data_IF_914688068231
#
_entry.id   IF_914688068231
#
_cell.length_a   1.000
_cell.length_b   1.000
_cell.length_c   1.000
_cell.angle_alpha   90.00
_cell.angle_beta   90.00
_cell.angle_gamma   90.00
#
_symmetry.space_group_name_H-M   'P 1'
#
loop_
_entity.id
_entity.type
_entity.pdbx_description
1 polymer ?
#
# COMPACT_ATOMS: atom_id res chain seq x y z
N UNK A 1 11.90 -6.95 -2.76
CA UNK A 1 13.10 -6.96 -1.29
C UNK A 1 13.78 -7.93 -0.57
N UNK A 2 12.95 -9.24 -0.14
CA UNK A 2 13.60 -9.75 0.99
C UNK A 2 15.14 -10.64 0.02
N UNK A 3 14.82 -10.92 -1.33
CA UNK A 3 15.59 -11.35 -2.19
C UNK A 3 16.74 -10.80 -2.17
N UNK A 4 16.86 -9.39 -2.18
CA UNK A 4 17.97 -8.46 -2.52
C UNK A 4 18.90 -8.69 -1.24
N UNK A 5 17.92 -8.72 -0.11
CA UNK A 5 18.73 -8.69 0.96
C UNK A 5 19.68 -10.10 1.20
N UNK A 6 18.78 -10.76 1.26
CA UNK A 6 19.15 -12.50 1.74
C UNK A 6 20.36 -12.55 0.50
N UNK A 7 20.34 -12.16 -0.71
CA UNK A 7 21.68 -12.32 -1.51
C UNK A 7 23.37 -11.62 -1.30
N UNK A 8 22.93 -10.61 -0.06
CA UNK A 8 24.00 -9.61 0.13
C UNK A 8 24.33 -9.82 1.77
N UNK A 9 23.18 -10.44 2.47
CA UNK A 9 23.45 -10.30 3.59
C UNK A 9 24.77 -11.80 4.27
N UNK A 10 24.79 -12.76 3.40
CA UNK A 10 25.66 -13.80 3.43
C UNK A 10 24.47 -15.23 4.41
N UNK A 11 25.26 -15.77 4.56
CA UNK A 11 24.53 -17.13 5.68
C UNK A 11 23.90 -16.88 6.60
N UNK A 12 23.35 -16.17 7.27
CA UNK A 12 22.61 -15.68 8.46
C UNK A 12 21.00 -16.55 9.07
N UNK A 13 20.63 -16.56 9.70
CA UNK A 13 19.40 -17.04 10.15
C UNK A 13 18.40 -16.31 10.25
N UNK A 14 17.14 -16.98 10.20
CA UNK A 14 15.84 -15.95 9.57
C UNK A 14 15.85 -14.48 10.37
N UNK A 15 16.05 -14.74 11.84
CA UNK A 15 16.20 -13.13 12.23
C UNK A 15 17.26 -12.53 12.13
N UNK A 16 18.21 -12.81 11.96
CA UNK A 16 19.63 -11.86 11.42
C UNK A 16 19.07 -11.51 9.82
N UNK A 17 18.52 -12.22 8.57
CA UNK A 17 18.31 -11.56 7.55
C UNK A 17 17.22 -10.63 7.84
N UNK A 18 16.15 -11.02 8.58
CA UNK A 18 14.92 -10.03 8.91
C UNK A 18 16.05 -8.44 9.44
N UNK A 19 16.60 -8.54 10.64
CA UNK A 19 17.42 -7.87 10.84
C UNK A 19 18.27 -6.59 9.78
N UNK A 20 18.89 -7.27 9.31
CA UNK A 20 19.26 -7.12 7.69
C UNK A 20 18.63 -5.99 6.48
N UNK A 21 17.27 -6.78 6.62
CA UNK A 21 16.20 -6.37 5.74
C UNK A 21 15.46 -4.40 6.63
N UNK A 22 15.57 -4.88 7.22
CA UNK A 22 15.20 -3.48 8.15
C UNK A 22 16.73 -2.64 8.55
N UNK A 23 17.77 -2.73 8.43
CA UNK A 23 18.88 -2.06 8.34
C UNK A 23 19.54 -1.26 6.83
N UNK A 24 18.79 -2.47 6.06
CA UNK A 24 19.11 -1.98 4.11
C UNK A 24 18.22 -0.71 3.97
N UNK A 25 16.63 -1.26 4.09
CA UNK A 25 15.78 -0.18 3.58
C UNK A 25 15.72 0.58 4.90
N UNK A 26 15.78 0.80 6.30
CA UNK A 26 15.71 1.79 6.45
C UNK A 26 16.54 2.98 6.62
N UNK A 27 17.49 2.57 5.52
CA UNK A 27 18.74 3.62 4.50
C UNK A 27 18.34 3.81 3.56
N UNK A 28 17.57 3.27 3.07
CA UNK A 28 17.58 2.73 1.31
C UNK A 28 17.10 4.32 0.83
N UNK A 29 18.07 5.08 -0.33
CA UNK A 29 17.43 6.12 -0.89
C UNK A 29 16.95 6.39 -2.10
N UNK A 30 15.61 6.07 -1.35
CA UNK A 30 14.70 6.39 -2.82
C UNK A 30 15.05 7.67 -3.39
N UNK A 31 14.23 7.20 -5.30
CA UNK A 31 13.84 6.48 -5.80
C UNK A 31 15.01 5.15 -5.99
N UNK A 32 15.89 5.31 -5.73
CA UNK A 32 17.09 3.98 -6.39
C UNK A 32 16.36 2.70 -6.09
N UNK A 33 16.37 2.16 -7.51
CA UNK A 33 15.56 1.14 -7.55
C UNK A 33 16.51 -0.22 -6.58
N UNK A 34 15.72 -1.22 -6.46
CA UNK A 34 15.68 -2.49 -6.08
C UNK A 34 15.80 -3.19 -6.79
N UNK A 35 17.12 -3.68 -7.46
CA UNK A 35 17.39 -4.96 -8.86
C UNK A 35 17.98 -6.08 -7.94
N UNK A 36 17.45 -6.93 -8.13
CA UNK A 36 18.09 -8.71 -8.49
C UNK A 36 19.27 -9.36 -8.91
N UNK A 37 18.84 -8.22 -10.62
CA UNK A 37 19.90 -8.38 -11.65
C UNK A 37 20.28 -7.14 -12.18
N UNK A 38 21.15 -7.42 -13.07
CA UNK A 38 21.18 -5.99 -14.53
C UNK A 38 19.71 -6.50 -15.18
N UNK A 39 19.30 -5.16 -15.39
CA UNK A 39 18.59 -5.16 -16.59
C UNK A 39 19.02 -5.42 -17.98
N UNK A 40 17.75 -6.16 -18.60
CA UNK A 40 17.78 -6.43 -20.04
C UNK A 40 17.33 -5.76 -20.68
N UNK A 41 18.13 -5.27 -21.39
CA UNK A 41 17.22 -4.42 -22.57
C UNK A 41 16.48 -4.90 -23.94
N UNK A 42 17.42 -5.98 -24.30
CA UNK A 42 17.32 -7.06 -25.65
C UNK A 42 16.43 -8.10 -25.05
N UNK A 43 15.50 -8.39 -25.74
CA UNK A 43 14.81 -9.90 -25.58
C UNK A 43 15.65 -10.98 -25.37
N UNK A 44 15.30 -12.17 -24.69
CA UNK A 44 16.08 -13.10 -24.85
C UNK A 44 15.28 -13.90 -26.27
N UNK A 45 16.31 -14.87 -26.69
CA UNK A 45 15.80 -15.62 -28.65
C UNK A 45 14.97 -15.87 -27.74
N UNK A 46 14.25 -15.34 -29.34
CA UNK A 46 12.46 -16.30 -29.86
C UNK A 46 11.49 -15.07 -28.45
N UNK A 47 11.98 -14.11 -28.33
CA UNK A 47 11.04 -13.19 -27.65
C UNK A 47 11.11 -11.78 -28.31
N UNK A 48 9.46 -11.39 -28.68
CA UNK A 48 9.30 -9.99 -29.02
C UNK A 48 10.23 -9.11 -28.62
N UNK A 49 10.46 -7.45 -29.08
CA UNK A 49 10.76 -6.58 -28.25
C UNK A 49 9.67 -5.79 -27.43
N UNK A 50 10.04 -5.94 -26.43
CA UNK A 50 9.05 -5.11 -25.64
C UNK A 50 9.66 -4.28 -24.89
N UNK A 51 8.56 -3.26 -24.18
CA UNK A 51 9.25 -2.34 -23.23
C UNK A 51 9.64 -2.28 -22.11
N UNK A 52 10.60 -2.02 -21.84
CA UNK A 52 11.59 -2.67 -20.43
C UNK A 52 11.32 -1.16 -19.36
N UNK A 53 11.69 -1.12 -17.66
CA UNK A 53 11.70 -0.29 -17.64
C UNK A 53 12.70 0.83 -17.59
N UNK A 54 12.27 2.05 -17.92
CA UNK A 54 14.05 2.81 -18.47
C UNK A 54 13.63 4.39 -18.00
N UNK A 55 14.03 4.68 -16.72
CA UNK A 55 13.97 5.79 -16.01
C UNK A 55 14.63 6.92 -16.64
N UNK A 56 15.43 6.75 -17.64
CA UNK A 56 16.53 7.39 -17.78
C UNK A 56 15.85 7.58 -19.85
N UNK A 57 15.21 6.75 -20.36
CA UNK A 57 14.27 7.19 -21.85
C UNK A 57 12.92 7.25 -21.45
N UNK A 58 12.22 7.05 -20.32
CA UNK A 58 10.81 7.11 -20.47
C UNK A 58 10.33 8.18 -19.24
N UNK A 59 9.95 9.10 -19.14
CA UNK A 59 9.52 10.25 -18.56
C UNK A 59 8.19 9.87 -17.41
N UNK A 60 7.74 8.98 -17.64
CA UNK A 60 6.46 7.90 -16.71
C UNK A 60 7.52 7.13 -15.99
N UNK A 61 8.60 6.16 -16.34
CA UNK A 61 8.86 5.29 -15.04
C UNK A 61 10.35 5.97 -14.49
N UNK A 62 10.99 7.44 -14.60
CA UNK A 62 11.29 8.57 -14.49
C UNK A 62 10.56 9.13 -13.21
N UNK A 63 9.63 9.27 -13.29
CA UNK A 63 8.14 9.37 -11.99
C UNK A 63 8.21 8.15 -10.64
N UNK A 64 8.56 7.32 -11.01
CA UNK A 64 8.34 6.10 -9.99
C UNK A 64 9.26 6.83 -8.44
N UNK A 65 8.25 6.33 -7.52
CA UNK A 65 8.92 6.79 -6.42
C UNK A 65 9.92 5.57 -5.75
N UNK A 66 9.53 4.19 -5.61
CA UNK A 66 9.77 3.31 -4.88
C UNK A 66 10.04 2.25 -5.89
N UNK A 67 10.83 2.40 -6.72
CA UNK A 67 11.12 1.53 -7.87
C UNK A 67 11.73 -0.37 -7.55
N UNK A 68 10.69 -1.16 -7.25
CA UNK A 68 11.28 -2.69 -6.92
C UNK A 68 11.00 -3.07 -8.21
N UNK A 69 12.38 -3.42 -9.14
CA UNK A 69 12.08 -3.90 -10.62
C UNK A 69 12.16 -5.78 -10.51
N UNK A 70 10.96 -6.18 -11.75
CA UNK A 70 11.01 -7.50 -11.63
C UNK A 70 12.25 -8.37 -12.64
N UNK A 71 12.80 -8.86 -12.25
CA UNK A 71 14.08 -9.56 -12.49
C UNK A 71 13.40 -10.09 -14.12
N UNK A 72 12.58 -10.55 -14.76
CA UNK A 72 12.11 -11.25 -16.16
C UNK A 72 12.39 -10.32 -16.82
N UNK A 73 12.55 -10.31 -18.19
CA UNK A 73 11.97 -9.71 -19.22
C UNK A 73 10.87 -10.34 -19.76
N UNK A 74 10.37 -8.91 -19.93
CA UNK A 74 10.24 -7.74 -20.16
C UNK A 74 10.41 -6.84 -18.79
N UNK A 75 11.23 -6.58 -18.42
CA UNK A 75 11.98 -5.91 -16.52
C UNK A 75 10.65 -4.84 -16.43
N UNK A 76 9.83 -5.23 -15.35
CA UNK A 76 8.77 -3.59 -14.96
C UNK A 76 8.70 -3.48 -14.08
N UNK A 77 8.61 -2.09 -13.06
CA UNK A 77 8.83 -1.91 -11.66
C UNK A 77 6.95 -2.36 -11.08
N UNK A 78 7.38 -3.56 -10.24
CA UNK A 78 6.64 -3.93 -9.44
C UNK A 78 5.18 -2.78 -8.35
N UNK A 79 6.52 -1.94 -8.36
CA UNK A 79 5.55 -0.79 -7.26
C UNK A 79 5.10 0.57 -7.75
N UNK A 80 4.83 0.13 -9.27
CA UNK A 80 4.41 1.91 -9.64
C UNK A 80 2.98 2.51 -9.29
N UNK A 81 2.50 1.87 -8.38
CA UNK A 81 1.34 2.87 -7.63
C UNK A 81 2.21 3.36 -6.30
N UNK A 82 3.26 2.97 -5.85
CA UNK A 82 3.26 3.66 -4.60
C UNK A 82 2.98 5.18 -4.92
N UNK A 83 2.59 6.04 -3.69
CA UNK A 83 2.04 7.23 -3.69
C UNK A 83 2.98 7.84 -2.99
N UNK A 84 3.36 9.28 -2.75
CA UNK A 84 4.29 10.03 -1.81
C UNK A 84 3.74 9.54 -0.45
N UNK A 85 2.82 9.58 0.17
CA UNK A 85 2.42 9.51 1.18
C UNK A 85 2.12 7.67 1.86
N UNK A 86 2.46 6.97 0.83
CA UNK A 86 2.49 5.06 0.93
C UNK A 86 3.86 5.13 1.08
N UNK A 87 4.93 5.60 0.13
CA UNK A 87 6.26 6.01 0.53
C UNK A 87 6.75 6.53 2.01
N UNK A 88 6.55 7.44 2.00
CA UNK A 88 6.69 8.59 3.57
C UNK A 88 6.09 7.01 4.53
N UNK A 89 5.17 6.76 4.61
CA UNK A 89 4.70 5.35 5.81
C UNK A 89 5.51 4.13 5.38
N UNK A 90 5.63 4.11 4.75
CA UNK A 90 6.44 2.40 4.34
C UNK A 90 8.24 2.80 5.06
N UNK A 91 8.52 3.87 4.53
CA UNK A 91 10.07 4.53 5.40
C UNK A 91 10.07 4.71 7.09
N UNK A 92 8.54 5.28 7.39
CA UNK A 92 8.64 5.13 8.74
C UNK A 92 8.33 4.15 9.46
N UNK A 93 7.21 3.15 9.19
CA UNK A 93 7.52 1.67 9.71
C UNK A 93 9.08 0.79 9.85
N UNK A 94 9.67 0.97 8.07
CA UNK A 94 10.81 0.37 8.67
C UNK A 94 11.84 0.91 9.50
N UNK A 95 11.93 2.35 9.61
CA UNK A 95 12.44 3.17 10.82
C UNK A 95 12.58 2.39 12.02
N UNK A 96 11.03 2.44 12.27
CA UNK A 96 10.84 1.66 13.43
C UNK A 96 10.88 0.40 13.85
N UNK A 97 10.46 -0.13 12.49
CA UNK A 97 11.09 -1.44 12.92
C UNK A 97 12.50 -1.94 13.04
N UNK A 98 13.56 -1.11 12.65
CA UNK A 98 15.11 -1.31 12.83
C UNK A 98 15.02 -0.80 14.14
N UNK A 99 14.19 0.38 14.72
CA UNK A 99 14.80 0.36 16.24
C UNK A 99 14.15 -0.68 17.09
N UNK A 100 13.30 -1.09 17.09
CA UNK A 100 12.36 -2.36 17.53
C UNK A 100 13.98 -3.84 17.65
N UNK A 101 13.87 -3.44 16.47
CA UNK A 101 14.91 -4.84 15.88
C UNK A 101 16.10 -4.77 17.10
N UNK A 102 16.89 -3.78 16.91
CA UNK A 102 18.27 -2.90 17.42
C UNK A 102 18.57 -3.37 18.72
N UNK A 103 16.57 -3.30 19.28
CA UNK A 103 16.47 -3.33 21.01
C UNK A 103 16.33 -4.84 21.05
N UNK A 104 15.80 -5.82 20.27
CA UNK A 104 15.60 -7.38 20.38
C UNK A 104 16.85 -7.51 20.67
N UNK A 105 17.85 -7.76 19.20
CA UNK A 105 19.00 -7.97 18.96
C UNK A 105 20.38 -7.66 20.43
N UNK A 106 20.04 -6.64 20.90
CA UNK A 106 21.31 -5.93 22.20
C UNK A 106 20.70 -6.42 23.45
N UNK A 107 19.48 -6.74 23.88
CA UNK A 107 19.19 -7.61 25.03
C UNK A 107 19.21 -8.97 25.47
N UNK A 108 19.96 -10.40 23.94
CA UNK A 108 20.68 -11.58 24.23
C UNK A 108 19.28 -11.79 24.50
N UNK A 109 19.12 -13.36 24.28
CA UNK A 109 18.64 -14.69 24.65
C UNK A 109 17.38 -14.07 26.49
N UNK A 110 17.66 -13.16 26.99
CA UNK A 110 17.35 -12.74 28.41
C UNK A 110 15.43 -12.32 28.09
N UNK A 111 15.14 -11.57 26.91
CA UNK A 111 14.37 -11.02 26.41
C UNK A 111 13.54 -11.18 25.22
N UNK A 112 13.75 -12.22 24.71
CA UNK A 112 13.30 -12.79 22.96
C UNK A 112 11.89 -12.60 23.22
N UNK A 113 10.88 -13.02 24.09
CA UNK A 113 9.67 -13.00 23.39
C UNK A 113 9.08 -11.12 23.88
N UNK A 114 8.72 -10.86 24.58
CA UNK A 114 8.55 -9.41 24.62
C UNK A 114 8.69 -8.44 23.53
N UNK A 115 10.09 -8.63 23.10
CA UNK A 115 10.11 -7.62 21.98
C UNK A 115 9.67 -7.83 20.66
N UNK A 116 9.70 -9.00 20.33
CA UNK A 116 8.45 -9.68 19.09
C UNK A 116 7.58 -9.08 19.08
N UNK A 117 6.70 -8.88 20.17
CA UNK A 117 5.60 -8.71 20.40
C UNK A 117 5.17 -7.72 20.20
N UNK A 118 5.96 -6.72 20.54
CA UNK A 118 6.25 -4.63 19.74
C UNK A 118 6.46 -4.99 18.31
N UNK A 119 7.40 -5.87 18.28
CA UNK A 119 7.29 -5.99 16.31
C UNK A 119 6.39 -6.15 15.54
N UNK A 120 5.54 -7.20 15.92
CA UNK A 120 4.61 -7.42 15.55
C UNK A 120 3.30 -6.85 16.22
N UNK A 121 2.95 -5.79 16.95
CA UNK A 121 2.10 -5.17 17.59
C UNK A 121 1.12 -4.26 16.29
N UNK A 122 0.05 -4.97 16.11
CA UNK A 122 -0.62 -4.72 15.30
C UNK A 122 -1.00 -3.00 15.32
N UNK A 123 -1.52 -2.52 14.22
CA UNK A 123 -1.73 -0.64 13.84
C UNK A 123 -2.54 -0.91 14.71
N UNK A 124 -2.94 0.81 15.44
CA UNK A 124 -4.16 1.40 16.42
C UNK A 124 -4.92 2.12 15.42
N UNK A 125 -5.17 2.02 14.21
CA UNK A 125 -5.60 2.55 12.89
C UNK A 125 -7.28 3.08 13.32
N UNK A 126 -7.91 2.40 13.81
CA UNK A 126 -9.66 3.25 13.65
C UNK A 126 -9.52 4.31 15.46
N UNK A 127 -7.72 4.15 16.09
CA UNK A 127 -7.54 4.90 16.82
C UNK A 127 -6.88 6.22 16.57
N UNK A 128 -6.30 6.50 15.81
CA UNK A 128 -5.52 7.17 15.45
C UNK A 128 -6.02 8.41 14.70
N UNK A 129 -7.04 8.39 14.35
CA UNK A 129 -7.51 9.47 13.48
C UNK A 129 -9.19 9.83 13.88
N UNK A 130 -9.71 11.49 13.99
CA UNK A 130 -11.11 11.83 14.55
C UNK A 130 -12.11 11.41 13.20
N UNK A 131 -11.39 11.27 11.86
CA UNK A 131 -12.30 11.07 10.88
C UNK A 131 -11.80 10.10 10.08
N UNK A 132 -12.83 9.43 9.03
CA UNK A 132 -12.35 8.57 8.16
C UNK A 132 -13.50 8.35 7.34
N UNK A 133 -13.04 8.37 5.97
CA UNK A 133 -13.81 8.00 4.77
C UNK A 133 -14.00 6.71 4.78
N UNK A 134 -14.98 6.39 4.30
CA UNK A 134 -15.33 4.48 4.05
C UNK A 134 -15.97 4.87 2.39
N UNK A 135 -15.45 3.77 2.24
CA UNK A 135 -15.84 3.08 0.65
C UNK A 135 -16.16 2.07 0.58
N UNK A 136 -17.89 1.94 1.18
CA UNK A 136 -18.88 1.09 0.90
C UNK A 136 -19.40 0.22 -0.34
N UNK A 137 -18.74 -0.79 -0.73
CA UNK A 137 -19.50 -1.85 -1.50
C UNK A 137 -20.20 -3.02 -0.89
N UNK A 138 -22.06 -2.77 -1.84
CA UNK A 138 -22.74 -3.97 -1.14
C UNK A 138 -23.27 -4.50 -2.63
N UNK A 139 -23.81 -5.91 -2.68
CA UNK A 139 -24.76 -6.02 -3.41
C UNK A 139 -26.22 -6.76 -2.88
N UNK A 140 -26.57 -8.03 -3.68
CA UNK A 140 -27.92 -8.43 -3.27
C UNK A 140 -27.62 -10.33 -3.12
N UNK A 141 -26.31 -10.10 -3.85
CA UNK A 141 -26.22 -11.72 -3.51
C UNK A 141 -24.76 -12.21 -3.90
N UNK A 142 -23.69 -13.05 -3.62
CA UNK A 142 -22.44 -13.55 -3.65
C UNK A 142 -22.37 -13.24 -5.01
N UNK A 143 -22.71 -13.70 -6.27
CA UNK A 143 -22.01 -13.73 -7.52
C UNK A 143 -21.71 -12.18 -8.02
N UNK A 144 -22.90 -11.06 -7.46
CA UNK A 144 -22.33 -10.01 -8.31
C UNK A 144 -21.72 -8.95 -7.27
N UNK A 145 -21.78 -8.76 -5.82
CA UNK A 145 -20.82 -8.75 -4.86
C UNK A 145 -19.47 -9.12 -5.07
N UNK A 146 -19.23 -10.17 -6.05
CA UNK A 146 -17.51 -10.62 -6.54
C UNK A 146 -17.44 -9.54 -7.39
N UNK A 147 -18.14 -9.47 -8.84
CA UNK A 147 -18.13 -8.42 -10.09
C UNK A 147 -17.56 -7.00 -9.86
N UNK A 148 -18.78 -6.50 -9.03
CA UNK A 148 -18.72 -5.17 -8.53
C UNK A 148 -17.87 -4.91 -7.43
N UNK A 149 -17.39 -5.57 -6.45
CA UNK A 149 -16.28 -5.43 -5.63
C UNK A 149 -15.40 -5.08 -6.16
N UNK A 150 -14.74 -5.93 -7.77
CA UNK A 150 -13.53 -6.30 -7.92
C UNK A 150 -13.61 -4.73 -8.77
N UNK A 151 -14.69 -4.50 -9.40
CA UNK A 151 -14.89 -2.87 -10.38
C UNK A 151 -14.60 -2.20 -9.59
N UNK A 152 -15.08 -1.71 -8.18
CA UNK A 152 -15.06 -1.18 -7.37
C UNK A 152 -13.72 -0.91 -6.99
N UNK A 153 -12.80 -2.05 -6.08
CA UNK A 153 -11.42 -2.17 -5.96
C UNK A 153 -10.42 -1.91 -7.08
N UNK A 154 -10.84 -1.86 -8.20
CA UNK A 154 -10.07 -1.38 -9.53
C UNK A 154 -9.63 0.20 -9.51
N UNK A 155 -10.66 0.68 -8.86
CA UNK A 155 -10.75 2.56 -9.22
C UNK A 155 -10.51 2.90 -7.88
N UNK A 156 -10.63 2.09 -6.88
CA UNK A 156 -9.52 3.01 -5.28
C UNK A 156 -8.28 3.80 -5.63
N UNK A 157 -7.63 3.52 -6.67
CA UNK A 157 -6.29 4.07 -6.78
C UNK A 157 -7.20 5.42 -7.20
N UNK A 158 -8.06 6.23 -8.12
CA UNK A 158 -8.74 6.85 -8.50
C UNK A 158 -8.82 8.14 -7.49
N UNK A 159 -9.87 7.09 -6.16
CA UNK A 159 -9.60 8.07 -4.52
C UNK A 159 -8.62 8.51 -4.10
N UNK A 160 -7.29 7.19 -4.11
CA UNK A 160 -6.40 7.59 -3.15
C UNK A 160 -5.50 8.78 -4.01
N UNK A 161 -5.51 8.70 -5.14
CA UNK A 161 -4.43 10.07 -6.17
C UNK A 161 -5.35 11.56 -5.42
N UNK A 162 -6.39 10.91 -5.82
CA UNK A 162 -7.73 12.32 -6.15
C UNK A 162 -6.74 13.10 -4.03
N UNK A 163 -7.16 12.30 -3.39
CA UNK A 163 -7.08 12.91 -1.82
C UNK A 163 -5.15 12.90 -1.55
N UNK A 164 -4.30 12.38 -1.95
CA UNK A 164 -3.51 13.01 -2.48
C UNK A 164 -3.33 14.13 -2.98
N UNK A 165 -3.67 14.42 -3.83
CA UNK A 165 -4.11 15.89 -4.20
C UNK A 165 -4.60 16.79 -3.40
N UNK A 166 -5.69 16.42 -2.56
CA UNK A 166 -5.93 17.36 -1.61
C UNK A 166 -5.24 17.38 -0.19
N UNK A 167 -3.58 16.93 0.11
CA UNK A 167 -3.18 17.46 1.00
C UNK A 167 -2.24 18.46 1.03
N UNK A 168 -2.42 19.03 -0.47
CA UNK A 168 -2.14 20.46 -0.21
C UNK A 168 -3.47 21.96 0.34
N UNK A 169 -4.44 20.82 0.23
CA UNK A 169 -5.61 21.58 1.17
C UNK A 169 -5.68 21.33 2.19
N UNK A 170 -4.65 20.57 3.07
CA UNK A 170 -4.54 20.27 4.58
C UNK A 170 -5.27 19.13 5.23
N UNK A 171 -5.21 17.86 4.79
CA UNK A 171 -5.71 17.06 4.82
C UNK A 171 -4.85 15.44 3.94
N UNK A 172 -4.51 15.13 4.88
CA UNK A 172 -3.51 13.61 4.60
C UNK A 172 -4.47 12.11 4.93
N UNK A 173 -4.09 11.69 3.53
CA UNK A 173 -5.21 10.42 3.63
C UNK A 173 -4.19 9.30 3.96
N UNK A 174 -4.62 8.10 4.92
CA UNK A 174 -3.99 7.03 5.19
C UNK A 174 -5.00 5.82 4.89
N UNK A 175 -5.01 5.31 3.82
CA UNK A 175 -5.49 4.03 3.56
C UNK A 175 -5.23 3.11 4.08
N UNK A 176 -6.41 2.25 4.78
CA UNK A 176 -6.04 0.90 5.07
C UNK A 176 -6.43 -0.43 4.56
N UNK A 177 -4.72 -1.10 4.45
CA UNK A 177 -4.80 -1.98 3.29
C UNK A 177 -5.28 -2.68 3.39
N UNK A 178 -6.87 -3.36 3.75
CA UNK A 178 -7.55 -3.89 3.87
C UNK A 178 -9.23 -3.66 4.08
N UNK A 179 -9.92 -4.73 3.49
CA UNK A 179 -11.56 -4.39 3.41
C UNK A 179 -12.16 -5.20 4.62
N UNK A 180 -13.09 -4.71 4.98
CA UNK A 180 -13.54 -5.48 6.25
C UNK A 180 -15.51 -5.32 5.78
N UNK A 181 -15.16 -6.75 6.07
CA UNK A 181 -16.68 -7.28 5.55
C UNK A 181 -18.19 -6.39 6.44
N UNK A 182 -19.05 -6.42 5.68
CA UNK A 182 -20.37 -5.44 6.49
C UNK A 182 -21.09 -6.94 6.84
N UNK A 183 -21.10 -6.83 8.63
CA UNK A 183 -22.17 -8.14 9.01
C UNK A 183 -23.29 -6.95 8.49
N UNK A 184 -24.47 -7.76 8.51
CA UNK A 184 -25.56 -7.39 8.53
C UNK A 184 -25.78 -6.99 9.95
N UNK A 185 -25.65 -5.53 9.93
CA UNK A 185 -26.27 -5.21 11.42
C UNK A 185 -28.11 -5.21 11.45
N UNK A 186 -28.58 -6.07 11.98
CA UNK A 186 -29.64 -6.14 12.68
C UNK A 186 -30.58 -5.26 12.71
N UNK A 187 -30.85 -5.49 11.58
CA UNK A 187 -32.78 -4.98 10.93
C UNK A 187 -32.82 -6.36 10.62
N UNK A 188 -33.81 -6.77 11.30
CA UNK A 188 -35.15 -8.04 11.56
C UNK A 188 -36.01 -6.96 10.31
N UNK A 189 -36.16 -7.46 8.77
CA UNK A 189 -36.83 -7.75 8.04
C UNK A 189 -36.09 -7.98 6.92
N UNK A 190 -36.43 -9.19 6.28
CA UNK A 190 -37.09 -9.41 5.08
C UNK A 190 -35.61 -9.58 3.93
N UNK A 191 -35.33 -10.68 3.52
CA UNK A 191 -35.13 -11.68 2.55
C UNK A 191 -33.89 -10.99 1.17
N UNK A 192 -32.69 -11.18 1.74
CA UNK A 192 -31.69 -10.87 1.03
C UNK A 192 -30.71 -10.89 1.46
N UNK A 193 -29.63 -11.77 1.06
CA UNK A 193 -28.27 -12.28 1.65
C UNK A 193 -27.00 -11.10 0.61
N UNK A 194 -27.61 -9.87 2.04
CA UNK A 194 -27.08 -8.59 1.27
C UNK A 194 -25.80 -8.96 1.65
N UNK A 195 -24.47 -9.46 0.56
CA UNK A 195 -22.98 -9.57 0.79
C UNK A 195 -22.71 -7.82 0.39
N UNK A 196 -21.80 -7.52 1.78
CA UNK A 196 -21.12 -5.95 1.77
C UNK A 196 -19.59 -5.96 2.33
N UNK A 197 -18.86 -4.98 2.00
CA UNK A 197 -17.76 -4.85 2.67
C UNK A 197 -16.94 -3.32 2.72
N UNK A 198 -16.35 -2.33 3.16
CA UNK A 198 -16.09 -1.51 3.62
C UNK A 198 -14.76 -1.50 3.72
N UNK A 199 -13.81 -0.38 2.62
CA UNK A 199 -12.84 0.00 3.05
C UNK A 199 -12.34 1.75 3.80
N UNK A 200 -11.59 1.53 4.32
CA UNK A 200 -11.43 2.73 5.12
C UNK A 200 -10.20 3.67 4.96
N UNK A 201 -10.43 4.87 4.64
CA UNK A 201 -9.06 5.95 5.18
C UNK A 201 -9.32 6.81 5.84
N UNK A 202 -8.53 6.80 6.88
CA UNK A 202 -7.80 7.13 8.16
C UNK A 202 -7.58 8.89 7.53
N UNK A 203 -8.21 9.70 7.91
CA UNK A 203 -8.45 11.53 7.56
C UNK A 203 -7.13 12.06 8.85
N UNK A 204 -6.05 12.39 8.20
CA UNK A 204 -5.51 13.73 9.34
C UNK A 204 -5.65 15.03 8.92
N UNK A 205 -5.90 15.98 9.62
CA UNK A 205 -6.04 17.37 9.95
C UNK A 205 -5.06 17.96 9.81
N UNK A 206 -4.31 18.59 8.89
CA UNK A 206 -2.81 19.31 8.76
C UNK A 206 -3.12 20.42 9.05
N UNK A 207 -4.76 20.94 9.50
CA UNK A 207 -4.97 22.41 9.81
C UNK A 207 -5.07 22.69 11.03
N UNK A 208 -5.64 23.90 11.42
CA UNK A 208 -6.20 23.98 13.16
C UNK A 208 -7.53 23.13 13.28
N UNK A 209 -7.80 23.33 14.45
CA UNK A 209 -8.99 22.36 14.62
C UNK A 209 -10.57 23.59 14.30
N UNK A 210 -11.23 23.04 13.52
CA UNK A 210 -12.78 23.15 13.12
C UNK A 210 -12.37 23.71 11.42
N UNK A 211 -11.54 23.87 10.65
CA UNK A 211 -11.38 24.19 9.16
C UNK A 211 -11.83 22.96 9.07
N UNK A 212 -12.86 23.28 7.64
CA UNK A 212 -14.00 22.25 6.68
C UNK A 212 -12.84 22.40 5.54
N UNK A 213 -12.38 20.69 5.22
CA UNK A 213 -11.58 20.35 4.01
C UNK A 213 -12.55 19.96 3.39
N UNK A 214 -13.07 20.46 2.01
CA UNK A 214 -14.24 20.07 1.15
C UNK A 214 -13.07 19.05 -0.03
N UNK A 215 -14.11 17.66 0.27
CA UNK A 215 -13.37 16.69 -0.45
C UNK A 215 -14.06 16.15 -1.45
N UNK A 216 -15.29 16.84 -1.62
CA UNK A 216 -16.18 16.55 -2.95
C UNK A 216 -15.78 16.51 -4.20
N UNK A 217 -14.79 17.15 -4.61
CA UNK A 217 -14.03 16.80 -6.19
C UNK A 217 -13.75 15.59 -5.89
N UNK A 218 -12.62 14.88 -5.37
CA UNK A 218 -12.27 13.29 -5.37
C UNK A 218 -13.12 12.42 -5.04
N UNK A 219 -14.13 12.56 -4.67
CA UNK A 219 -14.73 11.74 -4.31
C UNK A 219 -16.34 11.70 -5.38
N UNK A 220 -16.68 12.67 -6.13
CA UNK A 220 -17.05 12.89 -7.26
C UNK A 220 -16.40 12.02 -8.59
N UNK A 221 -15.40 12.31 -8.29
CA UNK A 221 -14.58 11.59 -9.35
C UNK A 221 -14.31 10.46 -9.67
N UNK A 222 -13.91 9.95 -8.38
CA UNK A 222 -14.62 8.41 -8.01
C UNK A 222 -15.84 7.95 -8.13
N UNK A 223 -16.71 8.31 -7.71
CA UNK A 223 -18.36 7.65 -8.29
C UNK A 223 -18.57 7.95 -9.44
N UNK A 224 -17.74 8.63 -9.90
CA UNK A 224 -18.09 8.86 -12.10
C UNK A 224 -17.49 7.95 -12.35
N UNK A 225 -15.88 7.31 -11.81
CA UNK A 225 -15.49 6.56 -12.77
C UNK A 225 -15.85 5.34 -12.12
N UNK A 226 -16.65 4.77 -11.33
CA UNK A 226 -17.03 3.69 -10.37
C UNK A 226 -18.44 3.35 -11.83
N UNK A 227 -19.16 4.94 -11.62
CA UNK A 227 -20.10 4.82 -12.32
C UNK A 227 -20.55 4.00 -13.17
N UNK A 228 -19.27 4.39 -14.38
CA UNK A 228 -19.04 3.40 -15.63
C UNK A 228 -19.32 2.16 -15.98
N UNK A 229 -19.20 1.53 -14.71
CA UNK A 229 -19.70 0.04 -14.39
C UNK A 229 -20.76 -0.49 -15.77
N UNK A 230 -20.42 -0.82 -16.54
CA UNK A 230 -21.05 -1.60 -17.91
C UNK A 230 -22.29 -2.83 -17.87
N UNK A 231 -22.02 -3.62 -16.66
CA UNK A 231 -22.69 -4.85 -15.72
C UNK A 231 -23.56 -4.41 -14.79
N UNK A 232 -24.03 -3.32 -14.85
CA UNK A 232 -25.12 -2.45 -13.97
C UNK A 232 -26.04 -3.14 -13.63
#
# INVERSE_FOLDING_TARGET
MVAFVVRRCGRKGVGGCLKCFFEVFGEWKWPRPVLLKKIREEPPEGWAKMQVWNPGGNRWDGRHLMPIVTPCYPSMNSSYNVGKGQLRRMEFEIKRGREVLEKIFSRGKKGEDAGWEEFFRETNFFNRFSNFLEVRCCARNGSDFRRWHRWVESKLRILIAGLEMAVEQGVEPHPFAKFFDVQSMGTREKQGEVCGTSFFIGLRSLRANGDIVDLSFCTNEFLYAVSNWEER
#
